data_IF_507816001708
#
_entry.id   IF_507816001708
#
_cell.length_a   1.000
_cell.length_b   1.000
_cell.length_c   1.000
_cell.angle_alpha   90.00
_cell.angle_beta   90.00
_cell.angle_gamma   90.00
#
_symmetry.space_group_name_H-M   'P 1'
#
loop_
_entity.id
_entity.type
_entity.pdbx_description
1 polymer ?
#
# COMPACT_ATOMS: atom_id res chain seq x y z
N UNK A 1 -23.15 7.45 -7.74
CA UNK A 1 -21.73 6.48 -6.61
C UNK A 1 -21.16 6.87 -5.42
N UNK A 2 -21.25 5.43 -4.73
CA UNK A 2 -20.82 5.78 -3.94
C UNK A 2 -19.49 5.88 -4.00
N UNK A 3 -18.43 6.57 -3.56
CA UNK A 3 -17.04 7.03 -3.60
C UNK A 3 -16.95 5.51 -2.73
N UNK A 4 -15.45 5.25 -2.98
CA UNK A 4 -14.79 3.91 -2.56
C UNK A 4 -14.13 4.69 -0.85
N UNK A 5 -13.72 3.56 -0.32
CA UNK A 5 -13.21 3.77 0.66
C UNK A 5 -12.36 4.98 0.47
N UNK A 6 -11.87 5.92 1.18
CA UNK A 6 -10.94 6.63 1.05
C UNK A 6 -9.63 7.00 2.15
N UNK A 7 -8.83 6.09 1.59
CA UNK A 7 -7.42 5.78 2.84
C UNK A 7 -6.18 5.27 1.81
N UNK A 8 -4.76 4.83 2.49
CA UNK A 8 -4.04 4.70 2.04
C UNK A 8 -4.26 3.30 1.28
N UNK A 9 -3.41 3.12 0.02
CA UNK A 9 -3.49 2.20 -0.78
C UNK A 9 -2.02 1.49 -1.14
N UNK A 10 -1.35 0.22 -1.16
CA UNK A 10 -0.53 0.17 -1.82
C UNK A 10 -0.59 -0.97 -3.04
N UNK A 11 -0.20 -0.83 -3.66
CA UNK A 11 -0.38 -1.24 -4.76
C UNK A 11 1.08 -2.05 -5.58
N UNK A 12 1.06 -3.41 -5.53
CA UNK A 12 1.82 -3.89 -6.02
C UNK A 12 1.87 -4.54 -7.26
N UNK A 13 3.27 -4.44 -8.06
CA UNK A 13 3.10 -5.61 -9.70
C UNK A 13 4.09 -6.46 -9.26
N UNK A 14 4.41 -7.58 -9.62
CA UNK A 14 5.53 -8.42 -9.18
C UNK A 14 5.39 -9.68 -10.55
N UNK A 15 6.75 -10.43 -11.09
CA UNK A 15 6.23 -11.37 -11.42
C UNK A 15 5.81 -12.48 -11.64
N UNK A 16 5.59 -12.38 -9.76
CA UNK A 16 4.91 -13.79 -9.27
C UNK A 16 3.43 -13.83 -9.86
N UNK A 17 2.89 -15.38 -9.52
CA UNK A 17 1.69 -15.09 -9.46
C UNK A 17 0.96 -14.83 -8.16
N UNK A 18 -0.53 -14.55 -7.72
CA UNK A 18 -1.25 -13.97 -7.29
C UNK A 18 -1.06 -15.23 -5.88
N UNK A 19 -0.90 -16.29 -6.15
CA UNK A 19 -0.91 -17.63 -5.20
C UNK A 19 0.40 -17.51 -4.31
N UNK A 20 1.47 -17.25 -5.15
CA UNK A 20 2.82 -16.87 -4.45
C UNK A 20 3.18 -15.90 -3.73
N UNK A 21 2.37 -14.96 -4.22
CA UNK A 21 2.76 -13.35 -3.25
C UNK A 21 1.93 -13.40 -1.98
N UNK A 22 0.51 -14.68 -1.68
CA UNK A 22 -0.14 -14.77 -1.02
C UNK A 22 0.67 -15.87 0.36
N UNK A 23 1.36 -16.64 -0.49
CA UNK A 23 2.41 -17.24 0.27
C UNK A 23 3.65 -16.60 1.36
N UNK A 24 4.06 -15.86 0.44
CA UNK A 24 4.97 -14.91 0.91
C UNK A 24 4.58 -13.40 2.00
N UNK A 25 3.24 -13.50 1.95
CA UNK A 25 2.53 -12.08 2.42
C UNK A 25 2.96 -12.28 4.27
N UNK A 26 2.96 -11.73 5.08
CA UNK A 26 3.30 -11.65 6.31
C UNK A 26 1.43 -12.14 6.51
N UNK A 27 1.76 -13.05 8.03
CA UNK A 27 0.12 -13.77 8.23
C UNK A 27 -0.85 -12.02 8.85
N UNK A 28 -1.88 -12.33 8.37
CA UNK A 28 -2.84 -11.01 8.26
C UNK A 28 -2.98 -9.64 7.35
N UNK A 29 -1.86 -9.58 6.50
CA UNK A 29 -2.03 -9.24 5.36
C UNK A 29 -2.44 -9.65 4.33
N UNK A 30 -3.63 -9.42 3.80
CA UNK A 30 -4.29 -9.89 2.29
C UNK A 30 -3.39 -8.59 0.85
N UNK A 31 -3.36 -9.84 -0.25
CA UNK A 31 -3.42 -9.36 -1.63
C UNK A 31 -4.58 -9.81 -2.68
N UNK A 32 -5.11 -8.31 -2.85
CA UNK A 32 -6.21 -8.36 -3.68
C UNK A 32 -6.11 -8.22 -4.63
N UNK A 33 -6.30 -8.44 -6.06
CA UNK A 33 -6.45 -8.71 -7.54
C UNK A 33 -6.59 -7.13 -7.85
N UNK A 34 -6.21 -6.35 -8.78
CA UNK A 34 -6.96 -5.43 -9.43
C UNK A 34 -7.29 -5.30 -10.32
N UNK A 35 -8.05 -4.34 -11.03
CA UNK A 35 -8.67 -4.53 -12.19
C UNK A 35 -8.03 -4.88 -13.41
N UNK A 36 -8.32 -5.16 -14.56
CA UNK A 36 -7.62 -5.47 -15.79
C UNK A 36 -6.76 -4.23 -16.80
N UNK A 37 -7.57 -3.16 -16.29
CA UNK A 37 -7.05 -1.53 -16.86
C UNK A 37 -6.43 -1.34 -16.07
N UNK A 38 -6.20 -1.58 -14.77
CA UNK A 38 -5.72 -1.27 -13.39
C UNK A 38 -4.26 -1.73 -13.82
N UNK A 39 -4.21 -3.53 -14.27
CA UNK A 39 -2.96 -4.07 -14.06
C UNK A 39 -2.09 -3.84 -15.74
N UNK A 40 -3.04 -3.54 -16.66
CA UNK A 40 -2.68 -3.34 -17.72
C UNK A 40 -1.33 -1.68 -17.62
N UNK A 41 -2.06 -0.61 -16.71
CA UNK A 41 -0.78 0.74 -16.43
C UNK A 41 0.18 -0.20 -15.69
N UNK A 42 0.18 -0.64 -14.81
CA UNK A 42 1.56 -0.96 -13.93
C UNK A 42 2.15 -1.99 -15.03
N UNK A 43 1.78 -2.88 -15.54
CA UNK A 43 2.32 -3.45 -16.27
C UNK A 43 3.06 -2.52 -17.15
N UNK A 44 2.43 -1.74 -17.97
CA UNK A 44 3.50 -0.78 -19.29
C UNK A 44 4.59 0.26 -18.10
N UNK A 45 4.60 0.08 -16.48
CA UNK A 45 5.66 0.39 -16.16
C UNK A 45 6.97 -0.68 -15.76
N UNK A 46 6.54 -2.20 -15.35
CA UNK A 46 6.40 -3.08 -15.82
C UNK A 46 6.92 -4.52 -16.55
N UNK A 47 6.85 -4.49 -17.38
CA UNK A 47 6.47 -5.15 -18.14
C UNK A 47 6.61 -6.76 -17.76
N UNK A 48 7.46 -7.02 -16.95
CA UNK A 48 7.49 -8.29 -16.25
C UNK A 48 6.55 -8.94 -15.58
N UNK A 49 5.42 -7.99 -15.01
CA UNK A 49 4.55 -8.68 -13.82
C UNK A 49 3.52 -9.28 -14.26
N UNK A 50 3.76 -10.21 -13.61
CA UNK A 50 2.18 -11.10 -13.68
C UNK A 50 1.58 -11.32 -13.14
N UNK A 51 1.08 -10.45 -11.89
CA UNK A 51 0.08 -10.35 -11.01
C UNK A 51 0.02 -8.81 -10.36
N UNK A 52 -1.01 -8.02 -10.54
CA UNK A 52 -1.06 -6.72 -10.10
C UNK A 52 -1.67 -6.81 -8.87
N UNK A 53 -1.63 -6.52 -7.61
CA UNK A 53 -2.74 -6.74 -6.87
C UNK A 53 -2.55 -5.47 -5.47
N UNK A 54 -3.65 -5.15 -4.91
CA UNK A 54 -2.97 -4.06 -3.47
C UNK A 54 -3.26 -5.20 -2.33
N UNK A 55 -2.25 -4.78 -1.12
CA UNK A 55 -1.62 -5.02 -0.24
C UNK A 55 -2.82 -4.23 0.78
N UNK A 56 -3.40 -4.83 1.91
CA UNK A 56 -4.45 -4.74 2.54
C UNK A 56 -4.54 -4.73 3.75
N UNK A 57 -4.47 -4.56 5.20
CA UNK A 57 -5.34 -5.21 6.39
C UNK A 57 -6.54 -4.52 6.32
N UNK A 58 -7.12 -5.44 6.46
CA UNK A 58 -8.58 -5.33 6.36
C UNK A 58 -9.12 -4.56 5.16
N UNK A 59 -9.42 -3.33 5.53
CA UNK A 59 -10.48 -2.74 4.12
C UNK A 59 -9.05 -1.34 3.90
N UNK A 60 -7.92 -1.21 4.31
CA UNK A 60 -6.66 -0.07 3.49
C UNK A 60 -5.04 -0.91 3.77
N UNK A 61 -4.14 -0.31 3.50
CA UNK A 61 -3.16 -0.09 3.33
C UNK A 61 -2.89 0.85 4.93
N UNK A 62 -3.01 1.57 5.91
CA UNK A 62 -2.52 2.77 6.31
C UNK A 62 -1.57 2.54 7.08
N UNK A 63 -2.27 1.09 8.19
CA UNK A 63 -1.08 0.47 8.75
C UNK A 63 0.10 0.30 8.73
N UNK A 64 0.15 -0.52 6.94
CA UNK A 64 1.72 -0.40 6.23
C UNK A 64 2.68 0.69 6.26
N UNK A 65 2.06 2.06 6.77
CA UNK A 65 2.87 3.16 6.00
C UNK A 65 3.12 4.05 7.27
N UNK A 66 2.15 3.44 8.46
CA UNK A 66 1.78 4.70 9.37
C UNK A 66 1.78 4.02 10.49
N UNK A 67 2.50 4.48 11.65
CA UNK A 67 2.54 3.78 13.08
C UNK A 67 1.34 4.69 13.45
N UNK A 68 -0.05 3.63 14.05
CA UNK A 68 -0.56 4.28 14.72
C UNK A 68 -0.49 5.68 15.75
N UNK A 69 -0.83 6.60 16.51
CA UNK A 69 -0.93 6.68 17.87
C UNK A 69 -2.11 6.35 18.37
N UNK A 70 -1.69 6.35 19.79
CA UNK A 70 -2.26 5.80 21.17
C UNK A 70 -3.38 6.41 21.31
N UNK A 71 -3.60 7.50 21.17
CA UNK A 71 -4.70 8.56 21.14
C UNK A 71 -5.22 8.53 19.74
N UNK A 72 -6.51 7.95 19.61
CA UNK A 72 -7.19 8.05 18.54
C UNK A 72 -7.28 9.40 17.60
N UNK A 73 -7.66 10.23 18.31
CA UNK A 73 -8.01 11.82 17.91
C UNK A 73 -6.53 12.34 17.17
N UNK A 74 -5.19 12.40 17.60
CA UNK A 74 -4.61 12.10 16.77
C UNK A 74 -3.60 11.45 15.77
N UNK A 75 -4.54 10.01 15.87
CA UNK A 75 -4.28 9.50 14.66
C UNK A 75 -5.35 9.70 13.64
N UNK A 76 -6.37 9.93 13.96
CA UNK A 76 -7.29 10.53 12.93
C UNK A 76 -7.02 11.81 12.07
N UNK A 77 -6.47 12.61 13.03
CA UNK A 77 -6.31 14.10 12.45
C UNK A 77 -5.33 13.97 11.33
N UNK A 78 -4.63 13.18 11.04
CA UNK A 78 -3.84 13.09 9.61
C UNK A 78 -5.15 13.23 8.60
N UNK A 79 -6.00 12.24 8.66
CA UNK A 79 -6.95 11.63 7.67
C UNK A 79 -7.42 12.97 7.71
N UNK A 80 -8.30 13.14 8.76
CA UNK A 80 -8.87 14.64 8.70
C UNK A 80 -8.77 15.63 7.57
N UNK A 81 -7.42 15.96 8.01
CA UNK A 81 -6.86 16.95 7.45
C UNK A 81 -6.72 16.55 6.28
N UNK A 82 -6.30 15.36 5.57
CA UNK A 82 -6.00 14.93 4.18
C UNK A 82 -7.59 15.25 3.82
N UNK A 83 -8.32 14.62 4.36
CA UNK A 83 -10.14 14.85 3.54
C UNK A 83 -10.37 15.90 3.21
N UNK A 84 -9.95 17.13 4.43
CA UNK A 84 -10.56 18.40 3.93
C UNK A 84 -9.67 18.98 2.94
N UNK A 85 -8.23 18.39 2.52
CA UNK A 85 -7.72 19.02 1.54
C UNK A 85 -7.91 18.73 0.25
N UNK A 86 -9.05 17.68 0.16
CA UNK A 86 -9.93 16.55 -0.83
C UNK A 86 -11.03 17.49 -0.66
N UNK A 87 -11.67 18.63 -0.28
CA UNK A 87 -12.82 19.27 0.04
C UNK A 87 -14.21 18.10 0.14
N UNK A 88 -13.63 17.31 1.28
CA UNK A 88 -15.23 16.13 1.13
C UNK A 88 -15.56 17.08 1.91
N UNK A 89 -17.17 16.60 1.90
CA UNK A 89 -18.34 16.67 2.30
C UNK A 89 -18.17 16.27 3.99
N UNK A 90 -18.76 16.96 5.33
CA UNK A 90 -18.02 16.31 6.61
C UNK A 90 -18.60 14.96 6.88
N UNK A 91 -20.36 15.18 6.58
CA UNK A 91 -20.72 13.38 6.83
C UNK A 91 -19.68 12.62 5.65
N UNK A 92 -19.18 12.56 4.71
CA UNK A 92 -18.37 11.26 3.81
C UNK A 92 -17.48 11.41 4.66
N UNK A 93 -16.52 13.02 5.21
CA UNK A 93 -15.49 12.36 6.03
C UNK A 93 -15.68 11.38 7.39
N UNK A 94 -16.79 11.48 8.11
CA UNK A 94 -17.00 10.49 9.28
C UNK A 94 -17.67 9.43 9.19
N UNK A 95 -18.16 9.08 8.02
CA UNK A 95 -18.39 7.61 7.22
C UNK A 95 -16.76 6.95 6.81
N UNK A 96 -15.96 7.84 6.04
CA UNK A 96 -14.45 7.37 5.89
C UNK A 96 -14.09 7.41 7.40
N UNK A 97 -13.95 7.77 8.07
CA UNK A 97 -13.29 8.04 9.62
C UNK A 97 -14.04 6.48 10.49
N UNK A 98 -15.04 6.39 10.02
CA UNK A 98 -15.83 5.11 10.77
C UNK A 98 -15.13 3.54 10.52
N UNK A 99 -14.88 3.68 8.89
CA UNK A 99 -14.37 2.61 8.55
C UNK A 99 -12.42 2.42 8.73
N UNK A 100 -11.74 3.70 9.18
CA UNK A 100 -11.08 3.47 9.46
C UNK A 100 -10.56 3.01 11.22
N UNK A 101 -11.72 3.28 11.37
CA UNK A 101 -11.36 2.80 13.06
C UNK A 101 -12.04 1.20 13.20
N UNK A 102 -12.78 0.47 12.44
CA UNK A 102 -13.12 -0.29 12.38
C UNK A 102 -11.56 -1.55 11.62
N UNK A 103 -10.93 -1.71 12.85
CA UNK A 103 -9.54 -2.79 12.77
C UNK A 103 -10.51 -3.99 12.75
N UNK A 104 -9.85 -4.64 11.46
CA UNK A 104 -9.84 -6.50 12.25
C UNK A 104 -8.91 -6.69 13.32
N UNK A 105 -9.91 -7.46 13.42
CA UNK A 105 -8.92 -8.47 14.91
C UNK A 105 -7.43 -9.02 14.61
N UNK A 106 -6.90 -8.67 13.83
CA UNK A 106 -5.55 -9.55 13.71
C UNK A 106 -4.29 -8.65 14.43
N UNK A 107 -3.64 -9.41 14.90
CA UNK A 107 -2.70 -9.30 15.49
C UNK A 107 -1.56 -8.89 14.95
N UNK A 108 -0.79 -8.02 15.33
CA UNK A 108 0.32 -7.06 14.42
C UNK A 108 1.50 -7.58 14.75
N UNK A 109 2.20 -7.65 13.78
CA UNK A 109 3.97 -8.59 13.63
C UNK A 109 4.43 -7.99 15.34
N UNK A 110 5.28 -8.85 15.74
CA UNK A 110 6.08 -8.32 16.52
C UNK A 110 7.02 -6.51 16.48
N UNK A 111 7.19 -6.89 15.59
CA UNK A 111 8.45 -5.06 14.93
C UNK A 111 7.44 -4.18 14.28
N UNK A 112 5.67 -4.88 14.14
CA UNK A 112 4.91 -3.80 13.43
C UNK A 112 4.86 -3.75 11.93
N UNK A 113 3.76 -3.41 11.42
CA UNK A 113 3.31 -3.84 10.28
C UNK A 113 4.18 -2.97 9.00
N UNK A 114 4.63 -1.80 9.60
CA UNK A 114 5.58 -1.42 8.98
C UNK A 114 7.04 -1.93 8.44
N UNK A 115 7.65 -2.76 9.57
CA UNK A 115 8.69 -3.28 9.61
C UNK A 115 8.25 -4.14 8.20
N UNK A 116 7.27 -5.36 8.72
CA UNK A 116 6.63 -6.57 8.31
C UNK A 116 6.98 -6.17 6.84
N UNK A 117 5.86 -5.23 5.99
CA UNK A 117 6.27 -4.71 4.98
C UNK A 117 7.62 -4.29 4.27
N UNK A 118 8.45 -3.85 4.90
CA UNK A 118 10.05 -3.47 4.34
C UNK A 118 10.48 -4.87 3.99
N UNK A 119 10.00 -5.86 5.52
CA UNK A 119 11.09 -7.28 4.87
C UNK A 119 10.34 -7.81 3.80
N UNK A 120 9.41 -7.70 3.89
CA UNK A 120 8.26 -8.35 2.61
C UNK A 120 9.36 -7.78 1.34
N UNK A 121 9.34 -6.97 0.90
CA UNK A 121 9.92 -6.19 0.14
C UNK A 121 11.37 -6.62 -0.06
N UNK A 122 12.01 -6.26 0.54
CA UNK A 122 13.06 -6.69 0.49
C UNK A 122 13.33 -8.54 0.38
N UNK A 123 12.39 -9.39 0.56
CA UNK A 123 12.99 -10.66 0.44
C UNK A 123 12.06 -11.39 -0.93
N UNK A 124 11.39 -10.44 -1.46
CA UNK A 124 10.68 -10.52 -2.88
C UNK A 124 11.76 -9.52 -3.77
N UNK A 125 12.30 -9.08 -3.45
CA UNK A 125 13.59 -8.62 -4.12
C UNK A 125 14.75 -9.39 -4.70
N UNK A 126 14.75 -10.34 -3.38
CA UNK A 126 15.78 -11.14 -3.57
C UNK A 126 14.94 -12.70 -4.29
N UNK A 127 14.09 -12.77 -4.35
CA UNK A 127 13.73 -14.54 -4.51
C UNK A 127 13.00 -13.99 -6.19
N UNK A 128 12.02 -13.04 -6.17
CA UNK A 128 11.16 -12.76 -7.07
C UNK A 128 11.18 -12.10 -8.47
N UNK A 129 12.50 -11.68 -8.45
CA UNK A 129 13.15 -10.53 -9.07
C UNK A 129 12.91 -8.98 -9.03
N UNK A 130 12.81 -7.95 -9.76
CA UNK A 130 12.19 -6.76 -9.98
C UNK A 130 10.77 -6.35 -9.73
N UNK A 131 10.46 -5.66 -8.82
CA UNK A 131 8.56 -5.74 -7.81
C UNK A 131 8.46 -4.10 -8.00
N UNK A 132 7.43 -4.03 -8.28
CA UNK A 132 6.83 -2.19 -8.50
C UNK A 132 6.23 -2.08 -7.60
N UNK A 133 6.37 -1.03 -6.96
CA UNK A 133 5.54 -0.89 -5.45
C UNK A 133 4.89 0.80 -5.64
N UNK A 134 3.53 0.86 -5.16
CA UNK A 134 2.80 2.39 -5.58
C UNK A 134 2.24 2.59 -4.27
N UNK A 135 2.33 3.29 -3.51
CA UNK A 135 1.53 4.20 -2.75
C UNK A 135 0.63 5.11 -2.76
N UNK A 136 -0.40 5.17 -2.64
CA UNK A 136 -0.96 6.56 -3.28
C UNK A 136 -2.70 6.59 -1.80
N UNK A 137 -2.67 7.70 -1.69
CA UNK A 137 -4.05 8.09 -0.70
C UNK A 137 -4.98 8.64 -1.58
N UNK A 138 -6.72 7.98 -1.72
CA UNK A 138 -7.20 8.00 -2.63
C UNK A 138 -8.32 6.88 -2.56
N UNK A 139 -9.57 6.99 -3.57
CA UNK A 139 -11.02 6.04 -3.12
C UNK A 139 -10.19 4.55 -3.98
N UNK A 140 -8.99 4.52 -3.48
CA UNK A 140 -8.80 2.60 -3.71
C UNK A 140 -7.88 2.99 -5.07
N UNK A 141 -8.04 2.01 -6.02
CA UNK A 141 -6.73 2.54 -7.14
C UNK A 141 -7.12 4.02 -7.71
N UNK A 142 -5.72 4.56 -7.82
CA UNK A 142 -5.41 5.55 -9.19
C UNK A 142 -4.28 4.92 -9.88
N UNK A 143 -4.92 5.69 -10.91
CA UNK A 143 -3.56 5.07 -12.05
C UNK A 143 -2.41 5.91 -11.54
N UNK A 144 -1.23 5.01 -11.42
CA UNK A 144 0.01 5.63 -11.08
C UNK A 144 0.23 7.01 -12.16
N UNK A 145 0.23 7.91 -11.60
CA UNK A 145 0.63 9.66 -12.16
C UNK A 145 1.85 9.25 -13.14
N UNK A 146 2.00 10.44 -14.28
CA UNK A 146 2.86 9.80 -15.16
C UNK A 146 4.27 11.19 -14.82
N UNK A 147 4.53 10.30 -14.11
CA UNK A 147 5.85 10.86 -12.90
C UNK A 147 7.35 10.07 -12.96
N UNK A 148 8.50 10.17 -12.55
CA UNK A 148 9.49 9.60 -12.38
C UNK A 148 9.36 8.24 -11.52
N UNK A 149 9.50 6.99 -12.46
CA UNK A 149 9.46 5.73 -11.70
C UNK A 149 10.94 5.82 -10.65
N UNK A 150 11.29 5.17 -9.70
CA UNK A 150 12.04 5.40 -8.73
C UNK A 150 12.62 3.67 -8.80
N UNK A 151 14.18 3.75 -9.13
CA UNK A 151 14.74 2.14 -8.30
C UNK A 151 15.68 2.28 -7.39
N UNK A 152 15.19 1.45 -6.22
CA UNK A 152 15.78 0.90 -5.25
C UNK A 152 16.29 -0.58 -5.57
N UNK A 153 17.27 -0.54 -4.74
CA UNK A 153 17.76 -1.86 -4.14
C UNK A 153 17.65 -2.65 -2.99
N UNK A 154 17.33 -3.47 -2.28
CA UNK A 154 17.36 -4.26 -1.32
C UNK A 154 18.18 -4.25 -0.44
N UNK A 155 19.19 -3.47 -0.40
CA UNK A 155 19.96 -2.43 0.69
C UNK A 155 19.36 -1.02 1.06
N UNK A 156 18.54 -0.48 -0.03
CA UNK A 156 18.14 0.52 0.10
C UNK A 156 16.93 0.63 1.02
N UNK A 157 16.06 -0.37 0.63
CA UNK A 157 14.77 -0.45 1.43
C UNK A 157 14.83 -0.74 2.72
N UNK A 158 16.20 -1.68 2.95
CA UNK A 158 16.01 -2.13 4.43
C UNK A 158 16.80 -1.08 5.07
N UNK A 159 17.96 -0.35 4.82
CA UNK A 159 18.66 1.17 5.35
C UNK A 159 17.48 2.27 5.61
N UNK A 160 16.30 2.45 4.45
CA UNK A 160 15.53 3.44 4.64
C UNK A 160 14.50 3.18 5.49
N UNK A 161 14.01 1.86 6.02
CA UNK A 161 13.16 1.35 6.97
C UNK A 161 11.89 1.51 6.30
N UNK A 162 11.05 2.81 7.31
CA UNK A 162 9.56 3.38 7.01
C UNK A 162 9.28 3.92 5.67
N UNK A 163 10.72 4.50 5.09
CA UNK A 163 10.60 5.62 4.49
C UNK A 163 11.41 5.07 2.64
N UNK A 164 11.46 4.08 2.82
CA UNK A 164 11.57 3.36 1.11
C UNK A 164 10.52 4.24 0.03
N UNK A 165 9.54 4.18 0.43
CA UNK A 165 8.17 4.34 -0.37
C UNK A 165 8.09 5.88 -0.26
N UNK A 166 7.81 6.63 -1.17
CA UNK A 166 7.08 8.19 -1.36
C UNK A 166 5.22 7.87 -2.14
N UNK A 167 4.97 8.69 -1.63
CA UNK A 167 3.25 8.78 -2.23
C UNK A 167 3.63 9.21 -3.21
N UNK A 168 2.98 8.21 -4.23
CA UNK A 168 2.45 8.85 -5.44
C UNK A 168 3.71 8.77 -6.45
N UNK A 169 4.93 8.11 -5.99
CA UNK A 169 5.90 7.93 -6.64
C UNK A 169 6.22 6.29 -6.60
N UNK A 170 5.70 5.90 -8.32
CA UNK A 170 6.47 4.23 -8.06
C UNK A 170 7.82 3.74 -8.11
N UNK A 171 8.06 3.06 -6.93
CA UNK A 171 9.15 2.29 -6.48
C UNK A 171 9.37 1.13 -7.56
N UNK A 172 10.39 0.87 -8.18
CA UNK A 172 10.85 -0.43 -8.41
C UNK A 172 12.06 -0.94 -7.48
N UNK A 173 11.74 -1.86 -6.60
CA UNK A 173 12.88 -2.73 -5.95
C UNK A 173 13.38 -3.94 -7.26
N UNK A 174 14.31 -3.92 -6.43
CA UNK A 174 15.48 -4.52 -7.21
C UNK A 174 16.29 -5.25 -6.56
N UNK A 175 17.00 -6.53 -6.44
CA UNK A 175 18.06 -7.08 -5.90
C UNK A 175 19.18 -5.97 -5.27
#
# INVERSE_FOLDING_TARGET
>A
MRAGPMCYFLTMATPLTLSEVRSMLPAGLAAHPVGAAEAATFRRLLPSAQTVATLLIGGCSCDLVRVRHPDPREDERHLRTRYSRMQLARDQIILQLERHRHRPERSEPPDGWRNAVVAFAAEHARNAGPTLYLLQFGPGYLPPSPGRVVTRTRAEVVAGGGHWLEEDCPVIVVR
#
